data_IF_368962687413
#
_entry.id   IF_368962687413
#
_cell.length_a   1.000
_cell.length_b   1.000
_cell.length_c   1.000
_cell.angle_alpha   90.00
_cell.angle_beta   90.00
_cell.angle_gamma   90.00
#
_symmetry.space_group_name_H-M   'P 1'
#
loop_
_entity.id
_entity.type
_entity.pdbx_description
1 polymer ?
#
# COMPACT_ATOMS: atom_id res chain seq x y z
N UNK A 1 10.08 -4.20 18.73
CA UNK A 1 9.58 -3.13 19.18
C UNK A 1 8.05 -3.74 18.89
N UNK A 2 6.94 -3.89 20.23
CA UNK A 2 6.13 -4.56 19.60
C UNK A 2 5.37 -3.44 18.61
N UNK A 3 4.65 -4.16 17.82
CA UNK A 3 4.06 -3.28 16.79
C UNK A 3 2.20 -3.21 17.30
N UNK A 4 2.30 -3.94 18.45
CA UNK A 4 0.59 -4.22 18.70
C UNK A 4 0.47 -3.32 20.06
N UNK A 5 1.83 -2.48 20.65
CA UNK A 5 1.71 -1.56 21.86
C UNK A 5 0.91 -0.37 21.06
N UNK A 6 0.06 0.25 21.20
CA UNK A 6 -0.80 1.46 21.32
C UNK A 6 0.47 2.94 21.37
N UNK A 7 1.06 2.52 22.30
CA UNK A 7 2.35 3.94 23.16
C UNK A 7 3.35 4.11 21.92
N UNK A 8 3.74 2.60 21.52
CA UNK A 8 4.49 2.44 20.42
C UNK A 8 3.92 2.76 18.82
N UNK A 9 3.05 1.88 18.61
CA UNK A 9 2.48 2.18 17.30
C UNK A 9 1.31 3.58 16.81
N UNK A 10 2.17 4.38 16.74
CA UNK A 10 1.59 5.33 16.99
C UNK A 10 1.76 5.99 15.74
N UNK A 11 0.48 7.30 15.17
CA UNK A 11 0.93 7.56 13.38
C UNK A 11 2.23 8.36 13.18
N UNK A 12 3.30 8.53 14.19
CA UNK A 12 4.77 8.97 13.48
C UNK A 12 5.35 8.06 13.63
N UNK A 13 5.44 6.94 14.47
CA UNK A 13 5.88 5.52 14.45
C UNK A 13 5.47 5.06 12.68
N UNK A 14 4.60 4.90 12.45
CA UNK A 14 4.24 4.07 10.84
C UNK A 14 4.89 5.68 9.95
N UNK A 15 4.32 6.58 10.13
CA UNK A 15 4.88 7.56 9.12
C UNK A 15 6.34 8.28 8.98
N UNK A 16 7.05 7.74 9.87
CA UNK A 16 8.57 7.95 10.01
C UNK A 16 9.56 7.06 9.53
N UNK A 17 8.64 5.56 8.72
CA UNK A 17 8.72 4.54 8.70
C UNK A 17 8.50 3.50 7.92
N UNK A 18 9.74 3.50 6.65
CA UNK A 18 9.02 2.82 5.31
C UNK A 18 10.19 1.32 5.21
N UNK A 19 9.68 0.52 4.90
CA UNK A 19 10.64 -0.61 4.23
C UNK A 19 10.85 -0.44 2.76
N UNK A 20 11.88 -0.58 2.23
CA UNK A 20 12.13 -0.30 0.98
C UNK A 20 12.28 -1.39 0.18
N UNK A 21 12.09 -2.68 -0.93
CA UNK A 21 12.69 -3.47 -1.25
C UNK A 21 12.32 -3.33 -3.57
N UNK A 22 13.36 -4.10 -3.36
CA UNK A 22 13.59 -4.02 -5.06
C UNK A 22 12.40 -5.24 -5.95
N UNK A 23 11.64 -5.74 -5.53
CA UNK A 23 10.09 -6.50 -5.94
C UNK A 23 9.28 -6.49 -5.59
N UNK A 24 8.24 -6.68 -6.35
CA UNK A 24 7.15 -7.00 -5.87
C UNK A 24 6.58 -7.94 -4.87
N UNK A 25 7.16 -9.10 -5.53
CA UNK A 25 7.29 -10.38 -4.76
C UNK A 25 7.73 -10.08 -3.60
N UNK A 26 9.09 -9.69 -3.03
CA UNK A 26 9.25 -9.38 -1.93
C UNK A 26 8.36 -8.41 -1.20
N UNK A 27 7.85 -7.68 -1.39
CA UNK A 27 7.00 -6.13 -1.01
C UNK A 27 5.27 -7.28 -0.48
N UNK A 28 4.90 -7.97 -1.34
CA UNK A 28 3.57 -8.80 -0.94
C UNK A 28 4.24 -9.96 0.32
N UNK A 29 5.23 -10.41 0.26
CA UNK A 29 5.39 -11.68 1.26
C UNK A 29 5.85 -10.63 2.61
N UNK A 30 6.08 -9.68 2.58
CA UNK A 30 6.48 -8.75 4.13
C UNK A 30 5.29 -8.42 3.93
N UNK A 31 4.71 -7.60 3.26
CA UNK A 31 2.95 -6.91 3.83
C UNK A 31 2.29 -8.12 4.67
N UNK A 32 2.28 -9.10 3.97
CA UNK A 32 1.70 -10.45 4.73
C UNK A 32 1.89 -11.03 5.74
N UNK A 33 3.13 -11.47 6.25
CA UNK A 33 4.19 -11.21 7.28
C UNK A 33 4.06 -10.27 8.13
N UNK A 34 3.71 -8.97 8.10
CA UNK A 34 3.41 -7.54 8.60
C UNK A 34 1.71 -7.98 8.93
N UNK A 35 1.05 -8.16 8.31
CA UNK A 35 -0.30 -8.14 8.34
C UNK A 35 -0.93 -9.06 9.23
N UNK A 36 -0.02 -10.43 9.26
CA UNK A 36 -0.23 -11.52 10.00
C UNK A 36 0.42 -10.90 11.88
N UNK A 37 1.33 -10.23 11.73
CA UNK A 37 1.66 -10.00 13.20
C UNK A 37 0.78 -8.73 13.95
N UNK A 38 0.23 -7.94 12.79
CA UNK A 38 -0.79 -7.06 13.59
C UNK A 38 -2.01 -7.55 14.28
N UNK A 39 -2.06 -7.19 15.87
CA UNK A 39 -3.31 -7.48 16.01
C UNK A 39 -4.89 -6.93 15.78
N UNK A 40 -5.74 -7.61 15.96
CA UNK A 40 -7.14 -7.29 15.59
C UNK A 40 -7.58 -8.32 14.06
N UNK A 41 -9.13 -8.09 13.74
CA UNK A 41 -9.54 -9.01 12.86
C UNK A 41 -8.91 -8.47 11.51
N UNK A 42 -9.05 -9.61 10.57
CA UNK A 42 -8.50 -9.07 9.15
C UNK A 42 -9.86 -9.14 8.60
N UNK A 43 -10.15 -7.93 7.74
CA UNK A 43 -11.19 -7.77 6.78
C UNK A 43 -10.69 -8.32 5.68
N UNK A 44 -11.25 -8.33 4.70
CA UNK A 44 -10.99 -9.52 3.42
C UNK A 44 -12.32 -8.52 2.68
N UNK A 45 -11.40 -7.86 1.08
CA UNK A 45 -12.36 -7.28 0.20
C UNK A 45 -12.06 -8.27 -1.26
N UNK A 46 -13.13 -8.59 -1.53
CA UNK A 46 -12.97 -8.94 -2.65
C UNK A 46 -13.01 -8.41 -3.80
N UNK A 47 -12.51 -7.94 -5.09
CA UNK A 47 -12.47 -7.33 -6.13
C UNK A 47 -13.67 -7.29 -7.14
N UNK A 48 -14.10 -6.86 -8.14
CA UNK A 48 -15.07 -6.97 -8.76
C UNK A 48 -14.45 -7.11 -10.54
N UNK A 49 -14.42 -7.88 -11.09
CA UNK A 49 -13.01 -7.84 -11.90
C UNK A 49 -13.79 -8.58 -13.41
N UNK A 50 -13.52 -7.68 -14.60
CA UNK A 50 -14.16 -7.92 -16.03
C UNK A 50 -13.19 -7.30 -16.99
N UNK A 51 -13.68 -7.56 -18.29
CA UNK A 51 -12.66 -7.52 -19.18
C UNK A 51 -13.67 -6.04 -19.93
N UNK A 52 -13.21 -5.83 -20.84
CA UNK A 52 -13.92 -4.26 -21.37
C UNK A 52 -14.60 -4.53 -22.64
N UNK A 53 -13.67 -6.01 -23.28
CA UNK A 53 -14.41 -6.53 -24.40
C UNK A 53 -15.46 -7.57 -24.47
N UNK A 54 -15.84 -8.09 -23.58
CA UNK A 54 -15.96 -8.82 -23.31
C UNK A 54 -17.52 -9.05 -22.32
N UNK A 55 -18.27 -8.36 -23.48
CA UNK A 55 -20.49 -8.09 -22.75
C UNK A 55 -20.80 -9.07 -22.45
N UNK A 56 -20.50 -10.30 -22.45
CA UNK A 56 -21.54 -11.15 -22.02
C UNK A 56 -20.71 -12.10 -20.72
N UNK A 57 -19.69 -11.67 -20.77
CA UNK A 57 -18.39 -12.23 -19.76
C UNK A 57 -18.51 -14.15 -19.53
N UNK A 58 -18.24 -14.35 -20.98
CA UNK A 58 -17.72 -15.43 -21.14
C UNK A 58 -16.83 -16.36 -21.85
N UNK A 59 -15.42 -15.09 -22.07
CA UNK A 59 -14.38 -15.49 -22.60
C UNK A 59 -13.27 -15.69 -21.59
N UNK A 60 -13.86 -15.18 -20.41
CA UNK A 60 -12.68 -15.57 -19.52
C UNK A 60 -13.25 -16.07 -18.26
N UNK A 61 -12.31 -17.11 -18.16
CA UNK A 61 -12.91 -17.74 -16.60
C UNK A 61 -12.71 -16.78 -15.76
N UNK A 62 -13.67 -16.62 -14.66
CA UNK A 62 -13.32 -15.25 -13.39
C UNK A 62 -12.26 -16.11 -12.88
N UNK A 63 -11.64 -17.20 -12.17
CA UNK A 63 -11.10 -17.71 -11.58
C UNK A 63 -9.41 -17.45 -12.22
N UNK A 64 -9.42 -17.45 -13.77
CA UNK A 64 -8.05 -16.76 -14.13
C UNK A 64 -8.03 -15.45 -14.17
N UNK A 65 -9.16 -14.60 -14.08
CA UNK A 65 -8.64 -13.08 -13.76
C UNK A 65 -8.05 -12.57 -12.50
N UNK A 66 -9.14 -13.45 -11.70
CA UNK A 66 -8.54 -13.64 -10.05
C UNK A 66 -6.89 -13.96 -9.84
N UNK A 67 -6.21 -14.49 -10.77
CA UNK A 67 -4.67 -14.89 -10.95
C UNK A 67 -3.46 -13.98 -11.25
N UNK A 68 -4.03 -12.55 -12.30
CA UNK A 68 -4.04 -11.92 -12.98
C UNK A 68 -3.13 -11.01 -12.26
N UNK A 69 -1.73 -10.72 -12.41
CA UNK A 69 -1.45 -9.24 -11.31
C UNK A 69 -0.87 -8.43 -12.66
N UNK A 70 -1.50 -7.39 -12.88
CA UNK A 70 -0.95 -6.50 -13.60
C UNK A 70 -0.60 -5.47 -12.91
N UNK A 71 0.42 -4.79 -13.27
CA UNK A 71 1.01 -3.27 -12.98
C UNK A 71 0.42 -2.68 -12.66
N UNK A 72 -0.07 -1.93 -11.32
CA UNK A 72 -1.12 -0.78 -11.41
C UNK A 72 -2.62 -0.87 -10.79
N UNK A 73 -2.93 -1.98 -11.15
CA UNK A 73 -3.99 -2.89 -10.46
C UNK A 73 -4.02 -3.30 -9.18
N UNK A 74 -4.73 -3.43 -8.53
CA UNK A 74 -4.55 -3.66 -7.06
C UNK A 74 -5.09 -5.03 -7.16
N UNK A 75 -4.27 -5.87 -6.00
CA UNK A 75 -4.47 -7.78 -5.94
C UNK A 75 -6.20 -8.05 -5.90
N UNK A 76 -6.87 -9.24 -6.55
CA UNK A 76 -8.13 -9.18 -6.19
C UNK A 76 -8.53 -9.37 -4.53
N UNK A 77 -7.89 -10.26 -4.15
CA UNK A 77 -7.99 -9.99 -2.25
C UNK A 77 -7.22 -9.11 -2.12
N UNK A 78 -7.90 -8.34 -1.15
CA UNK A 78 -7.24 -7.31 -0.16
C UNK A 78 -7.47 -7.71 1.49
N UNK A 79 -6.39 -7.86 1.93
CA UNK A 79 -6.82 -8.14 3.48
C UNK A 79 -6.11 -7.15 4.31
N UNK A 80 -6.82 -6.39 4.67
CA UNK A 80 -6.63 -5.05 5.84
C UNK A 80 -7.00 -5.49 7.25
N UNK A 81 -6.66 -4.89 8.22
CA UNK A 81 -6.80 -4.56 9.59
C UNK A 81 -6.96 -3.13 9.71
N UNK A 82 -7.62 -3.11 10.83
CA UNK A 82 -7.67 -1.60 11.74
C UNK A 82 -6.31 -1.11 12.40
N UNK A 83 -6.34 -0.22 12.36
CA UNK A 83 -4.66 0.53 12.94
C UNK A 83 -3.62 0.12 11.93
N UNK A 84 -4.06 -0.78 10.85
CA UNK A 84 -3.06 -0.71 10.33
C UNK A 84 -2.43 0.44 9.02
N UNK A 85 -1.41 0.82 8.71
CA UNK A 85 -0.97 2.05 7.83
C UNK A 85 -1.10 1.33 6.56
N UNK A 86 -1.65 1.84 5.58
CA UNK A 86 -1.95 1.88 3.74
C UNK A 86 -1.49 3.40 3.24
N UNK A 87 -1.52 2.65 2.23
CA UNK A 87 -1.04 3.75 0.60
C UNK A 87 -1.76 4.25 -0.15
N UNK A 88 -1.68 5.41 -0.44
CA UNK A 88 -2.75 5.47 -2.09
C UNK A 88 -2.09 5.46 -2.90
N UNK A 89 -3.07 4.52 -3.76
CA UNK A 89 -2.68 4.29 -5.25
C UNK A 89 -2.87 5.08 -6.50
N UNK A 90 -3.74 5.70 -6.05
CA UNK A 90 -4.29 6.47 -7.19
C UNK A 90 -4.54 7.95 -6.65
N UNK A 91 -5.18 9.00 -7.39
CA UNK A 91 -5.44 9.94 -7.00
C UNK A 91 -6.96 10.41 -7.06
N UNK A 92 -7.89 10.13 -5.66
CA UNK A 92 -9.06 10.60 -5.76
C UNK A 92 -9.36 12.26 -5.64
N UNK A 93 -9.00 12.77 -4.74
CA UNK A 93 -9.25 14.36 -4.64
C UNK A 93 -7.69 15.07 -3.76
N UNK A 94 -6.69 15.36 -4.62
CA UNK A 94 -5.49 16.61 -3.97
C UNK A 94 -6.41 17.14 -3.23
N UNK A 95 -6.93 17.91 -2.77
CA UNK A 95 -7.27 18.83 -2.43
C UNK A 95 -7.55 18.40 -1.00
N UNK A 96 -8.13 16.92 -0.93
CA UNK A 96 -8.32 16.43 0.16
C UNK A 96 -7.33 15.51 0.77
N UNK A 97 -5.98 15.80 0.12
CA UNK A 97 -4.95 14.74 0.76
C UNK A 97 -4.75 13.46 0.42
N UNK A 98 -6.33 13.29 -0.77
CA UNK A 98 -6.27 11.70 -1.31
C UNK A 98 -5.54 11.71 -3.14
N UNK A 99 -4.35 11.92 -2.51
CA UNK A 99 -3.60 11.34 -3.69
C UNK A 99 -2.41 10.40 -3.19
N UNK A 100 -1.94 9.97 -4.69
CA UNK A 100 -1.19 8.93 -4.96
C UNK A 100 0.14 8.81 -4.21
N UNK A 101 -0.09 8.10 -2.83
CA UNK A 101 1.28 8.29 -1.96
C UNK A 101 1.41 8.47 -0.30
N UNK A 102 0.01 9.12 -0.50
CA UNK A 102 -0.50 9.33 0.64
C UNK A 102 -0.68 8.56 1.70
N UNK A 103 0.12 8.63 2.90
CA UNK A 103 -0.25 7.04 4.26
C UNK A 103 -1.13 7.43 4.88
N UNK A 104 -1.97 6.34 5.30
CA UNK A 104 -2.84 6.69 5.95
C UNK A 104 -3.06 5.56 7.01
N UNK A 105 -3.51 5.86 8.06
CA UNK A 105 -3.90 4.67 9.32
C UNK A 105 -5.51 4.65 9.22
N UNK A 106 -5.78 3.35 9.35
CA UNK A 106 -6.55 2.67 9.44
C UNK A 106 -7.81 2.87 10.67
N UNK A 107 -8.83 3.53 10.40
CA UNK A 107 -9.82 3.88 12.08
C UNK A 107 -10.69 2.63 12.08
N UNK A 108 -11.38 2.38 10.57
CA UNK A 108 -12.65 1.54 10.29
C UNK A 108 -12.56 1.01 9.32
N UNK A 109 -12.71 -0.03 9.14
CA UNK A 109 -13.06 -0.44 7.87
C UNK A 109 -14.50 -1.07 7.86
N UNK A 110 -15.27 -0.77 6.35
CA UNK A 110 -17.02 -0.74 6.24
C UNK A 110 -16.73 -1.32 5.09
N UNK A 111 -18.46 -1.88 4.52
CA UNK A 111 -18.47 -2.66 3.68
C UNK A 111 -17.81 -2.10 1.99
N UNK A 112 -17.83 -1.34 2.34
CA UNK A 112 -18.07 -0.28 0.66
C UNK A 112 -17.08 1.23 0.99
N UNK A 113 -16.64 1.37 1.92
CA UNK A 113 -15.72 2.29 2.48
C UNK A 113 -15.01 2.16 3.63
N UNK A 114 -13.49 2.81 3.39
CA UNK A 114 -12.57 2.65 4.16
C UNK A 114 -12.90 4.38 5.41
N UNK A 115 -12.66 3.70 6.51
CA UNK A 115 -12.29 5.68 6.68
C UNK A 115 -10.80 4.95 8.02
N UNK A 116 -10.17 6.30 7.54
CA UNK A 116 -8.50 6.41 8.22
C UNK A 116 -8.42 7.55 8.05
N UNK A 117 -7.16 8.16 8.60
CA UNK A 117 -6.68 8.74 8.86
C UNK A 117 -5.40 9.10 8.38
N UNK A 118 -5.11 11.09 8.31
CA UNK A 118 -3.76 11.27 7.43
C UNK A 118 -2.59 10.88 8.34
N UNK A 119 -1.94 10.82 8.30
CA UNK A 119 -0.62 10.04 9.03
C UNK A 119 0.43 11.03 9.08
N UNK A 120 1.30 11.78 7.32
CA UNK A 120 2.18 12.75 7.25
C UNK A 120 1.25 14.08 6.52
N UNK A 121 2.21 15.22 6.75
CA UNK A 121 2.10 16.58 5.40
C UNK A 121 1.32 17.31 6.23
N UNK A 122 0.58 18.23 5.42
CA UNK A 122 -0.19 19.35 6.15
C UNK A 122 -1.49 18.90 6.25
N UNK A 123 -2.01 17.85 6.14
CA UNK A 123 -3.33 17.47 6.54
C UNK A 123 -2.97 16.31 7.08
N UNK A 124 -2.25 16.09 8.43
CA UNK A 124 -2.41 15.40 9.58
C UNK A 124 -2.99 15.36 10.41
N UNK A 125 -3.42 14.12 10.54
CA UNK A 125 -4.65 13.84 11.05
C UNK A 125 -5.94 13.81 10.65
N UNK A 126 -6.12 14.73 9.44
CA UNK A 126 -7.34 14.60 8.88
C UNK A 126 -8.04 13.45 8.81
N UNK A 127 -9.44 13.14 9.20
CA UNK A 127 -10.07 11.89 8.89
C UNK A 127 -10.46 12.02 7.59
N UNK A 128 -10.09 10.70 6.79
CA UNK A 128 -11.18 10.63 5.22
C UNK A 128 -12.08 9.30 4.69
N UNK A 129 -12.53 9.56 3.99
CA UNK A 129 -13.01 8.28 3.56
C UNK A 129 -12.73 7.40 2.00
N UNK A 130 -12.57 6.50 1.57
CA UNK A 130 -12.12 6.04 1.04
C UNK A 130 -13.01 5.43 -0.10
N UNK A 131 -13.57 5.23 -0.82
CA UNK A 131 -14.89 4.68 -1.49
C UNK A 131 -13.77 3.45 -2.37
N UNK A 132 -14.22 2.60 -2.94
CA UNK A 132 -13.92 1.95 -4.03
C UNK A 132 -14.42 2.45 -5.91
N UNK A 133 -12.75 2.04 -6.49
CA UNK A 133 -12.97 2.74 -7.59
C UNK A 133 -12.37 1.38 -8.72
N UNK A 134 -12.50 2.23 -9.63
CA UNK A 134 -12.64 0.94 -10.98
C UNK A 134 -11.32 1.82 -11.36
N UNK A 135 -10.60 0.50 -11.84
CA UNK A 135 -9.01 0.17 -12.41
C UNK A 135 -8.84 -0.52 -13.66
N UNK A 136 -8.70 0.18 -14.81
CA UNK A 136 -8.48 -0.74 -16.24
C UNK A 136 -6.82 -0.52 -16.24
N UNK A 137 -6.71 -1.66 -17.19
CA UNK A 137 -5.27 -2.11 -17.74
C UNK A 137 -4.96 -1.18 -18.68
N UNK A 138 -3.90 -1.00 -19.25
CA UNK A 138 -3.12 -0.34 -20.16
C UNK A 138 -3.07 -1.88 -21.50
N UNK A 139 -3.95 -2.21 -22.42
CA UNK A 139 -4.62 -3.27 -22.89
C UNK A 139 -3.29 -3.07 -24.50
N UNK A 140 -2.54 -2.18 -24.08
CA UNK A 140 -1.13 -2.07 -25.02
C UNK A 140 0.22 -3.02 -24.74
N UNK A 141 -0.24 -3.09 -23.34
CA UNK A 141 1.34 -3.99 -22.55
C UNK A 141 1.28 -4.92 -23.06
N UNK A 142 2.63 -5.75 -23.08
CA UNK A 142 2.91 -6.88 -23.59
C UNK A 142 2.50 -7.73 -22.28
N UNK A 143 2.06 -7.17 -20.99
CA UNK A 143 1.63 -8.12 -19.93
C UNK A 143 0.63 -9.07 -19.96
N UNK A 144 -0.50 -8.56 -20.67
CA UNK A 144 -2.26 -8.86 -20.67
C UNK A 144 -2.34 -9.02 -22.46
N UNK A 145 -3.42 -10.17 -22.64
CA UNK A 145 -4.13 -10.02 -24.14
C UNK A 145 -5.25 -8.86 -24.35
N UNK A 146 -5.68 -8.71 -22.62
CA UNK A 146 -6.83 -8.08 -22.75
C UNK A 146 -6.72 -6.71 -21.42
N UNK A 147 -8.04 -5.78 -21.85
CA UNK A 147 -8.25 -4.68 -20.87
C UNK A 147 -8.81 -5.23 -19.93
N UNK A 148 -8.34 -5.15 -18.60
CA UNK A 148 -8.75 -6.11 -17.18
C UNK A 148 -9.52 -4.32 -16.45
N UNK A 149 -10.83 -4.75 -16.13
CA UNK A 149 -10.99 -3.29 -15.06
C UNK A 149 -11.45 -4.03 -13.82
N UNK A 150 -10.84 -3.73 -12.80
CA UNK A 150 -11.27 -4.17 -11.57
C UNK A 150 -11.58 -2.90 -10.67
N UNK A 151 -12.50 -3.58 -9.63
CA UNK A 151 -13.37 -2.29 -9.03
C UNK A 151 -12.77 -2.60 -7.34
N UNK A 152 -12.00 -2.05 -7.22
CA UNK A 152 -11.42 -2.04 -5.25
C UNK A 152 -10.73 -0.79 -4.82
N UNK A 153 -10.66 -1.19 -3.88
CA UNK A 153 -10.59 -0.14 -3.22
C UNK A 153 -8.48 0.50 -3.74
N UNK A 154 -8.55 1.89 -3.84
CA UNK A 154 -7.18 2.43 -4.04
C UNK A 154 -6.36 2.50 -3.47
N UNK A 155 -5.86 1.11 -2.21
CA UNK A 155 -4.72 1.61 -0.92
C UNK A 155 -3.88 0.48 -1.53
N UNK A 156 -2.99 0.45 -0.60
CA UNK A 156 -1.99 -0.87 -0.68
C UNK A 156 -1.50 -0.73 0.89
N UNK A 157 -0.73 -2.33 1.72
CA UNK A 157 -0.73 -2.45 3.05
C UNK A 157 0.81 -1.02 2.68
N UNK A 158 1.11 -0.44 3.90
CA UNK A 158 2.21 0.31 3.81
C UNK A 158 3.71 0.06 4.08
N UNK A 159 3.43 -1.39 4.64
CA UNK A 159 4.62 -2.02 4.99
C UNK A 159 5.99 -2.07 3.88
N UNK A 160 5.64 -1.43 2.70
CA UNK A 160 6.70 -0.60 1.77
C UNK A 160 6.02 -0.16 0.66
N UNK A 161 7.10 1.20 0.14
CA UNK A 161 6.98 1.92 -0.98
C UNK A 161 8.00 1.61 -1.70
N UNK A 162 7.32 1.19 -2.74
CA UNK A 162 8.07 1.19 -4.19
C UNK A 162 9.31 1.95 -4.51
N UNK A 163 10.21 2.05 -4.90
CA UNK A 163 11.61 2.99 -5.44
C UNK A 163 11.48 2.25 -6.85
N UNK A 164 11.09 3.36 -7.06
CA UNK A 164 11.02 3.61 -8.49
C UNK A 164 11.94 4.18 -9.70
N UNK A 165 12.74 4.23 -8.79
CA UNK A 165 14.16 5.27 -9.37
C UNK A 165 15.40 5.77 -8.23
N UNK A 166 16.73 5.46 -8.76
CA UNK A 166 17.49 5.56 -7.56
C UNK A 166 17.40 7.36 -6.60
N UNK A 167 16.79 7.96 -7.53
CA UNK A 167 16.98 9.22 -6.99
C UNK A 167 15.98 9.46 -5.72
N UNK A 168 14.76 8.70 -5.99
CA UNK A 168 13.73 8.31 -4.90
C UNK A 168 14.09 7.51 -3.32
N UNK A 169 15.06 6.88 -3.71
CA UNK A 169 15.92 5.99 -2.79
C UNK A 169 16.55 7.45 -1.90
N UNK A 170 16.20 6.87 -0.33
CA UNK A 170 16.80 7.45 0.93
C UNK A 170 17.02 6.99 1.74
N UNK A 171 18.42 6.80 1.88
CA UNK A 171 18.73 5.33 2.91
C UNK A 171 19.57 6.50 4.38
N UNK A 172 19.52 6.31 5.56
CA UNK A 172 20.78 6.70 6.26
C UNK A 172 21.56 5.69 5.88
N UNK A 173 22.95 6.56 6.19
CA UNK A 173 24.52 5.46 6.23
C UNK A 173 24.87 6.55 7.06
N UNK A 174 25.01 5.23 8.43
CA UNK A 174 25.50 5.53 9.32
C UNK A 174 26.91 6.42 9.80
N UNK A 175 27.56 6.67 8.74
CA UNK A 175 29.06 7.06 7.95
C UNK A 175 29.45 8.31 7.57
N UNK A 176 29.28 9.72 8.23
CA UNK A 176 29.34 11.02 7.58
C UNK A 176 30.59 11.10 7.10
N UNK A 177 31.70 10.73 7.09
CA UNK A 177 32.74 11.32 6.89
C UNK A 177 33.09 10.89 5.06
N UNK A 178 31.66 10.76 4.62
CA UNK A 178 31.60 10.87 2.96
C UNK A 178 30.27 11.50 2.65
N UNK A 179 30.19 12.40 3.47
CA UNK A 179 29.13 13.59 2.59
C UNK A 179 29.22 13.96 0.82
N UNK A 180 30.26 14.11 0.72
CA UNK A 180 30.27 15.84 0.95
C UNK A 180 29.83 16.72 -0.30
N UNK A 181 27.69 16.46 0.38
CA UNK A 181 27.18 17.39 0.28
C UNK A 181 26.06 17.61 1.15
N UNK A 182 25.83 17.91 2.17
CA UNK A 182 24.59 18.13 2.82
C UNK A 182 23.54 17.89 2.75
N UNK A 183 23.03 17.53 4.06
CA UNK A 183 21.59 16.53 3.51
C UNK A 183 21.27 15.89 5.21
N UNK A 184 20.39 16.57 6.31
CA UNK A 184 19.56 16.01 7.17
C UNK A 184 18.94 15.00 6.58
N UNK A 185 19.66 13.27 7.53
CA UNK A 185 18.73 12.21 7.01
C UNK A 185 18.13 11.70 8.13
N UNK A 186 16.99 10.46 7.89
CA UNK A 186 15.82 9.92 8.67
C UNK A 186 16.41 8.41 9.08
N UNK A 187 16.10 8.13 10.28
CA UNK A 187 16.27 6.69 10.85
C UNK A 187 15.69 5.37 10.26
N UNK A 188 16.27 4.68 9.71
CA UNK A 188 15.57 3.48 9.40
C UNK A 188 15.43 2.27 10.48
N UNK A 189 14.79 2.88 11.39
CA UNK A 189 14.66 1.82 12.52
C UNK A 189 13.65 0.38 12.08
N UNK A 190 12.99 0.34 11.38
CA UNK A 190 12.14 -1.21 10.56
C UNK A 190 12.55 -2.48 10.77
N UNK A 191 13.61 -2.57 9.77
CA UNK A 191 14.32 -3.92 9.87
C UNK A 191 14.83 -4.25 10.88
N UNK A 192 15.44 -3.54 11.72
CA UNK A 192 15.95 -4.50 12.97
C UNK A 192 14.77 -4.82 13.80
N UNK A 193 14.07 -3.75 13.74
CA UNK A 193 12.60 -4.49 14.72
C UNK A 193 11.54 -5.17 14.69
N UNK A 194 11.47 -5.46 13.27
CA UNK A 194 10.64 -6.71 12.22
C UNK A 194 11.01 -8.20 12.44
N UNK A 195 12.93 -8.27 11.84
CA UNK A 195 13.42 -9.10 11.54
C UNK A 195 14.32 -9.62 12.77
N UNK A 196 14.38 -8.62 13.90
CA UNK A 196 15.49 -8.99 14.57
C UNK A 196 15.40 -10.15 15.64
N UNK A 197 15.96 -11.49 15.21
CA UNK A 197 15.92 -12.62 15.77
C UNK A 197 16.55 -12.68 17.06
N UNK A 198 15.32 -12.78 18.27
CA UNK A 198 15.94 -13.53 19.57
C UNK A 198 16.65 -14.87 18.73
#
# INVERSE_FOLDING_TARGET
ADINNPDIATDEYFANRTILTTTNAVVQRINEAVSQRLSGDSHEYLSVDSVDDDNDGNFFDPEVLHTVNINGIPPHKLTLKEGAPIMMMRNLNPDLGLCNGTRLRIVKLKPHVIHATIMTGERQGQDVLIPRIVFVSDGDSRDSPFRLRCKQFPVLYVALSRVTSRSKFKALIEYPQLEEDDGVYTDNIVYRQIFGTT
#
